data_IF_588110865111
#
_entry.id   IF_588110865111
#
_cell.length_a   1.000
_cell.length_b   1.000
_cell.length_c   1.000
_cell.angle_alpha   90.00
_cell.angle_beta   90.00
_cell.angle_gamma   90.00
#
_symmetry.space_group_name_H-M   'P 1'
#
loop_
_entity.id
_entity.type
_entity.pdbx_description
1 polymer ?
#
# COMPACT_ATOMS: atom_id res chain seq x y z
N UNK A 1 3.87 -15.30 12.59
CA UNK A 1 3.29 -14.66 12.15
C UNK A 1 3.88 -13.26 11.80
N UNK A 2 4.51 -11.99 12.37
CA UNK A 2 4.93 -11.32 13.13
C UNK A 2 6.26 -11.02 12.13
N UNK A 3 7.39 -12.08 12.21
CA UNK A 3 8.33 -12.12 11.43
C UNK A 3 8.79 -12.65 9.95
N UNK A 4 7.70 -13.42 9.64
CA UNK A 4 7.55 -13.60 8.27
C UNK A 4 7.45 -12.73 7.38
N UNK A 5 6.40 -11.71 7.93
CA UNK A 5 5.60 -10.31 7.09
C UNK A 5 6.92 -9.48 6.85
N UNK A 6 7.47 -9.28 8.40
CA UNK A 6 8.89 -8.12 8.35
C UNK A 6 10.14 -8.77 7.29
N UNK A 7 10.09 -9.63 7.27
CA UNK A 7 10.94 -10.24 6.20
C UNK A 7 10.48 -10.27 4.97
N UNK A 8 9.59 -10.35 4.36
CA UNK A 8 8.60 -10.30 2.61
C UNK A 8 8.36 -8.82 2.37
N UNK A 9 7.71 -8.10 3.41
CA UNK A 9 7.73 -6.78 3.21
C UNK A 9 8.61 -5.74 3.89
N UNK A 10 9.73 -5.93 4.68
CA UNK A 10 10.89 -5.70 4.92
C UNK A 10 10.62 -4.99 6.03
N UNK A 11 11.63 -4.50 6.93
CA UNK A 11 11.71 -4.18 8.25
C UNK A 11 10.75 -2.60 8.38
N UNK A 12 11.20 -1.69 7.45
CA UNK A 12 10.68 -0.10 7.60
C UNK A 12 9.54 -0.25 7.53
N UNK A 13 8.91 -1.34 6.77
CA UNK A 13 7.57 -0.90 6.25
C UNK A 13 6.87 -1.53 7.30
N UNK A 14 7.30 -2.73 8.23
CA UNK A 14 6.53 -3.12 8.87
C UNK A 14 6.22 -2.17 9.96
N UNK A 15 7.55 -1.83 10.14
CA UNK A 15 7.46 -1.10 11.29
C UNK A 15 6.48 0.61 11.39
N UNK A 16 6.11 1.15 10.18
CA UNK A 16 5.50 2.20 9.41
C UNK A 16 4.20 1.57 9.41
N UNK A 17 3.66 0.22 9.10
CA UNK A 17 2.63 -0.64 9.79
C UNK A 17 2.07 -0.65 10.73
N UNK A 18 2.41 -0.83 11.77
CA UNK A 18 2.03 -0.90 13.39
C UNK A 18 2.11 -0.04 13.91
N UNK A 19 2.64 1.15 13.38
CA UNK A 19 2.67 2.80 14.21
C UNK A 19 1.18 2.64 13.66
N UNK A 20 1.17 2.79 12.57
CA UNK A 20 -0.42 2.95 11.83
C UNK A 20 -1.45 2.45 12.12
N UNK A 21 -1.02 1.48 12.61
CA UNK A 21 -2.00 0.38 13.45
C UNK A 21 -2.13 1.24 14.69
N UNK A 22 -1.41 1.71 15.73
CA UNK A 22 -1.37 2.24 16.81
C UNK A 22 -1.91 3.19 17.22
N UNK A 23 -1.86 4.25 15.52
CA UNK A 23 -2.13 5.87 15.69
C UNK A 23 -3.65 5.19 15.56
N UNK A 24 -4.59 3.99 14.31
CA UNK A 24 -5.77 4.14 14.25
C UNK A 24 -6.26 3.76 15.22
N UNK A 25 -5.76 2.75 16.01
CA UNK A 25 -6.61 2.37 17.25
C UNK A 25 -6.83 3.48 18.15
N UNK A 26 -5.55 4.30 18.56
CA UNK A 26 -6.02 5.83 19.53
C UNK A 26 -6.58 6.57 18.75
N UNK A 27 -6.84 6.58 17.83
CA UNK A 27 -8.21 7.82 16.53
C UNK A 27 -9.56 7.22 17.61
N UNK A 28 -9.56 5.64 17.14
CA UNK A 28 -10.71 5.11 17.58
C UNK A 28 -11.10 4.97 18.83
N UNK A 29 -10.09 4.52 19.63
CA UNK A 29 -10.75 4.48 21.44
C UNK A 29 -10.67 5.91 22.14
N UNK A 30 -10.10 6.99 21.43
CA UNK A 30 -9.82 8.51 22.47
C UNK A 30 -9.25 8.50 23.53
N UNK A 31 -9.28 9.57 24.39
CA UNK A 31 -8.70 9.34 25.64
C UNK A 31 -7.76 9.90 25.57
N UNK A 32 -6.77 9.16 26.97
CA UNK A 32 -5.15 9.60 27.02
C UNK A 32 -4.07 9.56 26.01
N UNK A 33 -4.38 8.11 25.56
CA UNK A 33 -3.93 7.63 24.62
C UNK A 33 -3.95 8.25 23.10
N UNK A 34 -5.24 9.00 22.95
CA UNK A 34 -5.11 10.01 21.52
C UNK A 34 -4.29 11.22 22.04
N UNK A 35 -4.84 12.04 23.59
CA UNK A 35 -4.03 12.90 24.03
C UNK A 35 -2.58 12.94 23.81
N UNK A 36 -1.95 11.67 24.32
CA UNK A 36 -0.06 11.71 24.53
C UNK A 36 0.02 11.54 22.86
N UNK A 37 -0.26 11.16 22.16
CA UNK A 37 -0.07 11.18 20.65
C UNK A 37 -0.21 12.89 20.08
N UNK A 38 -1.21 13.50 20.38
CA UNK A 38 -1.28 14.43 19.68
C UNK A 38 -2.26 15.61 21.06
N UNK A 39 -1.29 16.21 22.02
CA UNK A 39 -1.40 17.19 22.90
C UNK A 39 -1.87 18.20 21.90
N UNK A 40 -3.07 18.91 22.66
CA UNK A 40 -3.90 20.27 22.52
C UNK A 40 -2.83 21.50 22.34
N UNK A 41 -1.72 21.75 22.94
CA UNK A 41 -0.53 22.49 22.33
C UNK A 41 0.11 22.20 21.26
N UNK A 42 0.53 20.34 20.71
CA UNK A 42 0.84 20.31 19.36
C UNK A 42 -0.42 21.18 18.18
N UNK A 43 -1.86 20.97 18.38
CA UNK A 43 -3.06 21.28 17.48
C UNK A 43 -2.84 22.87 17.52
N UNK A 44 -2.89 23.59 18.77
CA UNK A 44 -2.16 24.98 18.29
C UNK A 44 -1.26 25.16 17.73
N UNK A 45 -0.52 24.93 17.75
CA UNK A 45 1.23 25.08 16.89
C UNK A 45 0.75 24.39 15.32
N UNK A 46 -0.37 23.41 14.94
CA UNK A 46 -1.02 23.17 14.20
C UNK A 46 -2.12 24.35 13.25
N UNK A 47 -2.69 24.72 14.20
CA UNK A 47 -3.56 25.69 13.84
C UNK A 47 -3.01 27.57 13.36
N UNK A 48 -2.04 27.57 13.94
CA UNK A 48 -1.39 29.12 14.08
C UNK A 48 -0.55 28.79 12.67
N UNK A 49 0.36 27.79 12.51
CA UNK A 49 1.50 27.83 11.89
C UNK A 49 0.94 27.10 10.72
N UNK A 50 -0.04 27.20 9.32
CA UNK A 50 -0.36 26.49 8.33
C UNK A 50 0.78 26.33 7.46
N UNK A 51 1.93 25.92 8.14
CA UNK A 51 3.75 25.55 7.07
C UNK A 51 4.05 24.30 6.94
N UNK A 52 3.05 23.20 7.12
CA UNK A 52 2.65 21.97 6.68
C UNK A 52 2.61 21.35 5.20
N UNK A 53 1.80 22.58 4.31
CA UNK A 53 1.52 22.15 3.06
C UNK A 53 2.62 22.25 2.40
N UNK A 54 3.50 23.14 2.58
CA UNK A 54 5.21 23.01 2.08
C UNK A 54 6.15 22.39 2.07
N UNK A 55 5.58 21.09 2.98
CA UNK A 55 6.96 19.98 2.81
C UNK A 55 6.00 19.12 3.03
N UNK A 56 5.68 18.84 2.02
CA UNK A 56 4.73 17.22 1.14
C UNK A 56 6.22 16.94 1.12
N UNK A 57 6.34 15.25 1.39
CA UNK A 57 7.39 14.11 1.31
C UNK A 57 7.21 13.81 -0.24
N UNK A 58 8.14 13.63 -0.90
CA UNK A 58 8.01 13.43 -2.42
C UNK A 58 7.20 12.13 -2.66
N UNK A 59 5.88 11.95 -3.62
CA UNK A 59 5.27 11.07 -3.70
C UNK A 59 5.77 10.04 -4.76
N UNK A 60 6.92 10.54 -4.93
CA UNK A 60 6.94 9.78 -6.60
C UNK A 60 7.13 7.78 -5.75
N UNK A 61 7.92 7.84 -4.39
CA UNK A 61 7.82 5.96 -3.98
C UNK A 61 6.79 5.34 -4.23
N UNK A 62 5.77 6.57 -3.67
CA UNK A 62 4.02 5.72 -3.95
C UNK A 62 3.78 5.35 -5.13
N UNK A 63 3.47 6.65 -5.86
CA UNK A 63 3.24 6.23 -7.38
C UNK A 63 4.29 5.02 -7.97
N UNK A 64 5.44 5.00 -7.85
CA UNK A 64 6.90 4.08 -8.13
C UNK A 64 5.97 2.99 -8.01
N UNK A 65 5.56 2.51 -6.17
CA UNK A 65 5.36 1.27 -5.79
C UNK A 65 3.87 0.54 -6.74
N UNK A 66 2.90 1.86 -6.58
CA UNK A 66 1.49 1.51 -7.29
C UNK A 66 2.19 0.78 -8.79
N UNK A 67 2.46 1.88 -9.85
CA UNK A 67 3.09 1.53 -11.04
C UNK A 67 3.48 -0.14 -11.35
N UNK A 68 4.42 -0.39 -10.31
CA UNK A 68 5.12 -1.89 -10.45
C UNK A 68 4.36 -2.62 -10.16
N UNK A 69 3.10 -2.86 -9.10
CA UNK A 69 2.12 -3.40 -8.33
C UNK A 69 1.13 -3.93 -9.69
N UNK A 70 1.00 -2.79 -10.42
CA UNK A 70 0.17 -2.84 -11.13
C UNK A 70 1.08 -3.78 -12.73
N UNK A 71 2.29 -3.43 -12.94
CA UNK A 71 2.99 -4.19 -13.89
C UNK A 71 2.90 -5.76 -13.86
N UNK A 72 3.33 -5.56 -12.46
CA UNK A 72 3.51 -6.88 -11.83
C UNK A 72 2.47 -8.09 -12.18
N UNK A 73 1.25 -7.19 -11.60
CA UNK A 73 0.35 -8.06 -11.11
C UNK A 73 -0.70 -8.38 -12.95
N UNK A 74 -0.73 -8.08 -13.41
CA UNK A 74 -0.91 -7.84 -14.84
C UNK A 74 -0.10 -8.89 -15.82
N UNK A 75 0.68 -8.82 -15.79
CA UNK A 75 2.02 -9.92 -16.01
C UNK A 75 1.72 -11.43 -15.50
N UNK A 76 1.82 -11.17 -14.39
CA UNK A 76 1.56 -12.15 -13.75
C UNK A 76 -0.21 -13.03 -13.97
N UNK A 77 -0.98 -12.16 -14.23
CA UNK A 77 -2.64 -12.56 -14.49
C UNK A 77 -2.02 -13.13 -15.71
N UNK A 78 -1.55 -12.24 -16.43
CA UNK A 78 -1.60 -12.98 -17.97
C UNK A 78 -1.18 -14.35 -17.96
N UNK A 79 -0.02 -15.32 -17.09
CA UNK A 79 0.63 -16.26 -17.34
C UNK A 79 -0.62 -17.17 -16.79
N UNK A 80 -1.34 -17.32 -15.89
CA UNK A 80 -2.36 -17.99 -15.13
C UNK A 80 -3.36 -18.12 -16.07
N UNK A 81 -3.92 -17.23 -17.15
CA UNK A 81 -4.88 -17.39 -17.88
C UNK A 81 -4.45 -17.59 -18.79
N UNK A 82 -3.19 -17.42 -19.43
CA UNK A 82 -3.18 -18.11 -20.83
C UNK A 82 -2.72 -19.78 -20.39
N UNK A 83 -2.82 -20.24 -19.33
CA UNK A 83 -3.23 -21.85 -19.04
C UNK A 83 -4.71 -22.11 -19.06
N UNK A 84 -5.61 -21.54 -18.59
CA UNK A 84 -7.26 -21.78 -18.73
C UNK A 84 -7.95 -22.05 -20.13
N UNK A 85 -7.07 -22.08 -21.48
CA UNK A 85 -7.57 -22.46 -22.60
C UNK A 85 -8.96 -21.97 -22.86
N UNK A 86 -9.61 -21.07 -22.16
CA UNK A 86 -10.90 -20.84 -22.37
C UNK A 86 -10.26 -20.02 -23.77
N UNK A 87 -11.98 -20.30 -24.80
CA UNK A 87 -12.20 -19.86 -25.96
C UNK A 87 -11.52 -18.57 -26.34
N UNK A 88 -11.03 -18.66 -27.40
CA UNK A 88 -9.88 -16.56 -27.48
C UNK A 88 -10.78 -15.66 -27.13
N UNK A 89 -11.88 -14.95 -27.65
CA UNK A 89 -13.13 -14.36 -26.61
C UNK A 89 -13.16 -13.89 -25.66
N UNK A 90 -13.11 -15.10 -24.55
CA UNK A 90 -12.95 -15.15 -23.48
C UNK A 90 -12.09 -14.73 -22.60
N UNK A 91 -10.53 -15.33 -23.27
CA UNK A 91 -8.78 -15.27 -22.68
C UNK A 91 -9.16 -13.73 -22.46
N UNK A 92 -9.39 -12.75 -23.91
CA UNK A 92 -9.58 -11.04 -23.83
C UNK A 92 -10.18 -10.93 -22.56
N UNK A 93 -11.60 -11.42 -22.68
CA UNK A 93 -12.51 -10.25 -21.76
C UNK A 93 -11.38 -10.82 -19.94
N UNK A 94 -10.99 -11.96 -19.80
CA UNK A 94 -10.58 -12.15 -18.05
C UNK A 94 -9.39 -11.04 -18.30
N UNK A 95 -9.08 -11.02 -19.08
CA UNK A 95 -7.63 -10.18 -19.28
C UNK A 95 -7.76 -8.46 -18.51
N UNK A 96 -8.39 -7.93 -19.87
CA UNK A 96 -8.89 -6.91 -19.53
C UNK A 96 -9.55 -6.60 -18.70
N UNK A 97 -10.52 -7.80 -17.67
CA UNK A 97 -11.41 -7.33 -16.69
C UNK A 97 -10.19 -7.51 -15.56
N UNK A 98 -9.25 -8.10 -15.76
CA UNK A 98 -8.14 -8.02 -14.75
C UNK A 98 -7.97 -6.74 -14.82
N UNK A 99 -7.08 -6.47 -15.70
CA UNK A 99 -6.29 -5.18 -15.84
C UNK A 99 -7.13 -4.03 -14.90
N UNK A 100 -8.21 -3.90 -15.43
CA UNK A 100 -9.12 -2.96 -14.77
C UNK A 100 -9.56 -3.27 -13.34
N UNK A 101 -9.42 -4.46 -12.70
CA UNK A 101 -9.35 -4.90 -11.65
C UNK A 101 -8.55 -4.18 -10.75
N UNK A 102 -6.94 -4.76 -11.33
CA UNK A 102 -5.82 -4.30 -10.56
C UNK A 102 -5.60 -2.83 -10.68
N UNK A 103 -6.20 -2.05 -11.62
CA UNK A 103 -6.30 -0.63 -11.64
C UNK A 103 -7.06 0.03 -10.42
N UNK A 104 -8.46 -0.22 -10.59
CA UNK A 104 -9.38 0.21 -9.54
C UNK A 104 -8.64 -0.70 -7.79
N UNK A 105 -7.88 -1.04 -7.75
CA UNK A 105 -7.60 -1.70 -6.38
C UNK A 105 -6.33 -0.95 -6.00
N UNK A 106 -5.52 -0.58 -7.41
CA UNK A 106 -4.53 0.07 -7.09
C UNK A 106 -4.50 1.54 -6.89
N UNK A 107 -5.64 2.48 -7.70
CA UNK A 107 -6.37 3.63 -7.17
C UNK A 107 -6.52 4.18 -6.04
N UNK A 108 -8.06 2.55 -5.18
CA UNK A 108 -8.32 2.61 -4.35
C UNK A 108 -6.81 2.08 -2.82
N UNK A 109 -6.05 1.69 -3.68
CA UNK A 109 -4.57 1.91 -2.32
C UNK A 109 -3.94 3.30 -2.39
N UNK A 110 -3.87 3.63 -3.79
CA UNK A 110 -3.74 5.42 -3.23
C UNK A 110 -3.91 6.45 -2.74
N UNK A 111 -5.42 6.47 -3.05
CA UNK A 111 -6.30 7.08 -2.35
C UNK A 111 -6.94 7.15 -0.84
N UNK A 112 -6.44 5.62 -0.27
CA UNK A 112 -6.58 5.59 0.90
C UNK A 112 -5.46 6.02 1.82
N UNK A 113 -4.22 5.46 1.44
CA UNK A 113 -2.59 6.17 1.71
C UNK A 113 -3.07 7.78 1.92
N UNK A 114 -3.24 8.03 0.68
CA UNK A 114 -3.37 9.73 0.83
C UNK A 114 -3.75 10.36 1.91
N UNK A 115 -5.40 9.05 2.36
CA UNK A 115 -6.25 9.86 3.05
C UNK A 115 -5.50 9.77 4.85
N UNK A 116 -4.29 8.76 4.44
CA UNK A 116 -4.21 8.25 5.93
C UNK A 116 -4.62 6.81 6.45
N UNK A 117 -5.31 6.63 5.90
CA UNK A 117 -6.56 5.21 6.55
C UNK A 117 -4.76 4.25 6.28
N UNK A 118 -5.46 2.85 7.30
CA UNK A 118 -5.00 1.99 7.21
C UNK A 118 -5.09 0.92 6.47
N UNK A 119 -6.55 0.74 6.24
CA UNK A 119 -6.83 0.50 4.87
C UNK A 119 -6.11 0.61 4.04
N UNK A 120 -5.48 1.41 3.51
CA UNK A 120 -4.87 1.69 2.23
C UNK A 120 -3.32 0.51 2.59
N UNK A 121 -2.61 0.68 3.66
CA UNK A 121 -1.61 0.04 3.72
C UNK A 121 -1.86 -1.53 4.23
N UNK A 122 -3.15 -1.91 4.46
CA UNK A 122 -3.28 -3.31 3.96
C UNK A 122 -3.41 -3.64 2.83
N UNK A 123 -4.54 -2.70 1.73
CA UNK A 123 -4.59 -3.06 0.16
C UNK A 123 -3.26 -3.29 -0.42
N UNK A 124 -2.16 -2.43 0.31
CA UNK A 124 -0.38 -2.59 -0.30
C UNK A 124 -0.13 -3.99 0.00
N UNK A 125 -0.32 -4.68 1.22
CA UNK A 125 0.08 -5.71 1.66
C UNK A 125 -0.23 -6.72 0.87
N UNK A 126 -1.67 -6.50 0.70
CA UNK A 126 -2.57 -7.60 0.10
C UNK A 126 -2.09 -8.01 -1.66
N UNK A 127 -2.24 -6.65 -2.14
CA UNK A 127 -1.83 -6.59 -3.68
C UNK A 127 0.21 -7.18 -4.10
N UNK A 128 0.72 -7.04 -2.85
CA UNK A 128 2.01 -7.09 -2.61
C UNK A 128 1.95 -8.66 -2.95
N UNK A 129 1.40 -9.35 -1.74
CA UNK A 129 1.21 -10.49 -1.46
C UNK A 129 0.44 -11.29 -2.62
N UNK A 130 0.05 -10.78 -3.23
CA UNK A 130 -1.53 -11.91 -4.52
C UNK A 130 -0.20 -11.61 -5.61
N UNK A 131 0.43 -10.73 -5.74
CA UNK A 131 1.94 -10.87 -7.01
C UNK A 131 2.60 -11.98 -6.88
N UNK A 132 3.30 -11.70 -5.47
CA UNK A 132 4.17 -13.12 -4.94
C UNK A 132 3.58 -14.22 -5.60
N UNK A 133 2.13 -14.61 -4.93
CA UNK A 133 1.46 -15.31 -4.42
C UNK A 133 1.53 -16.15 -6.60
N UNK A 134 1.41 -15.00 -7.27
CA UNK A 134 1.17 -15.45 -9.05
C UNK A 134 2.10 -15.52 -9.83
N UNK A 135 3.30 -14.71 -9.12
CA UNK A 135 4.79 -15.08 -9.89
C UNK A 135 5.30 -16.38 -9.01
N UNK A 136 5.04 -16.38 -7.92
CA UNK A 136 5.51 -18.07 -7.64
C UNK A 136 4.99 -18.90 -8.04
N UNK A 137 3.32 -18.87 -8.45
CA UNK A 137 2.96 -20.26 -9.56
C UNK A 137 3.47 -20.16 -10.71
N UNK A 138 3.78 -19.00 -11.57
CA UNK A 138 4.62 -19.38 -12.58
C UNK A 138 5.62 -19.97 -12.65
N UNK A 139 6.56 -19.39 -11.51
CA UNK A 139 7.89 -20.05 -11.49
C UNK A 139 7.93 -21.35 -11.03
N UNK A 140 6.84 -22.20 -10.23
CA UNK A 140 6.47 -23.41 -9.68
C UNK A 140 6.50 -24.10 -11.28
N UNK A 141 5.37 -23.87 -12.22
CA UNK A 141 5.15 -24.19 -13.28
C UNK A 141 6.46 -24.38 -14.22
N UNK A 142 7.16 -23.32 -14.11
CA UNK A 142 8.39 -23.69 -15.12
C UNK A 142 9.34 -24.64 -14.65
N UNK A 143 9.49 -24.73 -13.34
CA UNK A 143 10.47 -25.89 -12.39
C UNK A 143 9.73 -27.16 -13.04
N UNK A 144 8.73 -27.31 -12.62
CA UNK A 144 7.97 -28.79 -12.77
C UNK A 144 7.91 -29.34 -14.09
N UNK A 145 7.52 -28.18 -15.01
CA UNK A 145 7.49 -28.62 -16.50
C UNK A 145 8.71 -28.01 -16.99
N UNK A 146 9.99 -28.98 -17.08
CA UNK A 146 10.97 -28.74 -17.63
C UNK A 146 11.59 -28.36 -19.50
N UNK A 147 10.50 -28.17 -19.99
CA UNK A 147 10.29 -28.21 -21.26
C UNK A 147 9.67 -26.89 -21.46
N UNK A 148 9.40 -25.61 -20.80
CA UNK A 148 8.90 -24.38 -21.19
C UNK A 148 9.91 -23.31 -20.62
N UNK A 149 10.05 -22.78 -21.93
CA UNK A 149 10.70 -20.88 -21.95
C UNK A 149 10.30 -20.42 -20.99
N UNK A 150 11.45 -19.75 -20.68
CA UNK A 150 11.27 -18.61 -19.19
C UNK A 150 10.43 -17.27 -20.25
N UNK A 151 9.07 -17.14 -19.82
CA UNK A 151 8.25 -16.47 -20.87
C UNK A 151 8.70 -15.24 -20.28
N UNK A 152 8.69 -13.98 -21.26
CA UNK A 152 9.64 -12.67 -20.63
C UNK A 152 8.44 -11.69 -19.80
N UNK A 153 6.94 -12.15 -20.09
CA UNK A 153 5.79 -11.79 -19.09
C UNK A 153 5.94 -12.31 -17.26
N UNK A 154 7.20 -13.81 -17.15
CA UNK A 154 7.44 -13.96 -15.82
C UNK A 154 8.67 -13.34 -15.28
N UNK A 155 9.48 -12.82 -16.21
CA UNK A 155 10.61 -12.55 -16.32
C UNK A 155 10.39 -10.90 -15.39
N UNK A 156 9.76 -10.27 -16.24
CA UNK A 156 9.19 -9.07 -15.93
C UNK A 156 8.24 -8.95 -14.45
N UNK A 157 7.73 -9.97 -14.21
CA UNK A 157 7.07 -9.93 -12.70
C UNK A 157 7.69 -10.23 -11.67
N UNK A 158 9.13 -10.86 -11.46
CA UNK A 158 9.76 -11.41 -10.83
C UNK A 158 10.90 -9.88 -10.52
N UNK A 159 11.09 -9.04 -11.96
CA UNK A 159 11.45 -8.13 -11.32
C UNK A 159 10.67 -6.99 -10.80
N UNK A 160 9.52 -6.86 -11.39
CA UNK A 160 8.36 -5.79 -10.85
C UNK A 160 8.28 -5.97 -9.05
N UNK A 161 8.27 -7.46 -8.57
CA UNK A 161 8.45 -7.96 -6.98
C UNK A 161 9.40 -7.83 -6.64
N UNK A 162 10.43 -7.54 -7.37
CA UNK A 162 12.02 -7.32 -6.15
C UNK A 162 11.65 -6.04 -5.98
N UNK A 163 11.53 -5.04 -6.79
CA UNK A 163 11.81 -3.56 -6.99
C UNK A 163 10.36 -2.67 -6.06
N UNK A 164 9.84 -3.63 -6.27
CA UNK A 164 8.39 -3.29 -5.37
C UNK A 164 8.62 -3.60 -3.62
N UNK A 165 9.19 -4.29 -3.30
CA UNK A 165 10.06 -4.98 -1.76
C UNK A 165 11.07 -3.79 -1.49
N UNK A 166 12.05 -3.27 -2.82
CA UNK A 166 13.00 -2.41 -2.80
C UNK A 166 12.37 -1.11 -2.80
N UNK A 167 11.22 -0.65 -3.02
CA UNK A 167 10.94 0.49 -3.03
C UNK A 167 9.83 0.37 -1.54
N UNK A 168 9.28 -0.36 -1.07
CA UNK A 168 8.43 -0.38 -0.25
C UNK A 168 9.42 -0.62 1.35
N UNK A 169 10.41 -1.12 1.34
CA UNK A 169 10.89 -1.05 2.48
C UNK A 169 12.53 0.18 2.27
N UNK A 170 11.99 1.06 1.79
CA UNK A 170 12.51 2.57 1.36
C UNK A 170 12.28 3.36 2.19
N UNK A 171 13.22 4.21 3.18
CA UNK A 171 13.13 5.13 4.19
C UNK A 171 11.76 6.65 3.13
N UNK A 172 11.77 7.08 1.79
CA UNK A 172 10.88 7.99 1.27
C UNK A 172 8.98 7.58 1.25
N UNK A 173 9.24 6.07 1.39
CA UNK A 173 8.10 5.85 1.11
C UNK A 173 7.33 5.23 2.40
N UNK A 174 8.04 5.14 3.34
CA UNK A 174 7.63 5.03 4.98
C UNK A 174 7.58 6.13 5.68
N UNK A 175 8.21 7.25 5.25
CA UNK A 175 8.40 8.78 5.53
C UNK A 175 6.88 9.40 5.20
N UNK A 176 7.08 8.77 3.50
CA UNK A 176 4.92 9.27 3.25
C UNK A 176 4.24 9.20 3.88
N UNK A 177 3.94 7.75 4.20
CA UNK A 177 2.88 6.97 4.83
C UNK A 177 3.11 7.24 6.35
N UNK A 178 3.98 7.96 7.01
CA UNK A 178 3.86 8.50 8.47
C UNK A 178 3.35 9.69 7.81
N UNK A 179 3.51 10.88 7.41
CA UNK A 179 2.69 12.00 6.80
C UNK A 179 1.63 12.04 6.57
N UNK A 180 1.24 11.28 6.16
CA UNK A 180 -0.18 10.93 5.49
C UNK A 180 -1.39 10.77 7.00
N UNK A 181 -0.64 9.56 7.45
CA UNK A 181 -0.95 9.52 8.93
C UNK A 181 -1.28 10.41 10.11
N UNK A 182 0.04 10.80 10.05
CA UNK A 182 0.28 12.36 11.20
C UNK A 182 -0.47 13.30 11.00
N UNK A 183 -0.71 13.65 9.10
CA UNK A 183 -1.93 14.73 8.90
C UNK A 183 -3.16 14.30 9.05
N UNK A 184 -3.72 12.76 8.89
CA UNK A 184 -5.14 12.53 9.42
C UNK A 184 -5.36 12.41 10.98
N UNK A 185 -4.53 12.11 11.75
CA UNK A 185 -4.14 12.59 13.05
C UNK A 185 -4.33 13.76 13.73
N UNK A 186 -3.81 14.93 13.03
CA UNK A 186 -3.91 16.15 13.35
C UNK A 186 -5.24 16.78 12.62
N UNK A 187 -6.08 16.34 11.54
CA UNK A 187 -7.73 16.43 11.61
C UNK A 187 -8.36 16.20 12.21
N UNK A 188 -7.83 14.98 12.61
CA UNK A 188 -9.06 14.18 13.96
C UNK A 188 -9.07 15.36 14.96
N UNK A 189 -8.13 15.32 15.72
CA UNK A 189 -7.71 16.06 16.57
C UNK A 189 -8.15 17.83 16.79
N UNK A 190 -8.15 18.23 15.52
CA UNK A 190 -8.87 19.21 15.24
C UNK A 190 -10.29 19.38 15.22
N UNK A 191 -10.87 18.42 14.77
CA UNK A 191 -12.60 18.25 14.70
C UNK A 191 -12.70 17.98 16.10
N UNK A 192 -12.45 17.20 16.83
CA UNK A 192 -12.68 17.15 18.41
C UNK A 192 -12.15 18.14 19.00
N UNK A 193 -11.28 19.19 18.96
CA UNK A 193 -10.94 20.51 19.48
C UNK A 193 -12.30 21.31 19.30
N UNK A 194 -12.57 21.83 17.96
CA UNK A 194 -13.52 22.42 17.55
C UNK A 194 -14.89 21.97 18.04
N UNK A 195 -15.43 20.67 18.01
CA UNK A 195 -16.66 20.20 18.64
C UNK A 195 -16.43 20.37 19.85
N UNK A 196 -15.27 20.28 20.25
CA UNK A 196 -15.55 20.49 22.29
C UNK A 196 -15.76 22.26 22.73
N UNK A 197 -15.15 23.14 21.91
CA UNK A 197 -15.58 24.47 22.17
C UNK A 197 -17.12 24.84 21.82
N UNK A 198 -17.74 24.39 20.36
CA UNK A 198 -19.11 24.64 20.22
C UNK A 198 -19.92 23.94 21.36
N UNK A 199 -19.36 23.15 22.41
CA UNK A 199 -20.55 22.83 23.28
C UNK A 199 -20.31 23.82 24.52
N UNK A 200 -19.39 24.39 24.71
CA UNK A 200 -19.40 25.55 25.97
C UNK A 200 -20.15 26.98 25.46
#
# INVERSE_FOLDING_TARGET
>A
MMGIMSKLCGKQFWLAFCEAKDVTRAIKNGGEDFNKKCPPALISHFITGFSWEHSLPNPAPVCAFSFMLLVGGVCSAHFVFDKFILYWPLNIIIYFGSAIGMMLCVMAEVWLIAKGFILGLRLCVLLFLLNIMLCGTGLFDVLCHQNSELKSDLVIAIIMVVLCRWVMNGETFTMMIRFCLGRRLVRVALQKYLTSQTRK
#
